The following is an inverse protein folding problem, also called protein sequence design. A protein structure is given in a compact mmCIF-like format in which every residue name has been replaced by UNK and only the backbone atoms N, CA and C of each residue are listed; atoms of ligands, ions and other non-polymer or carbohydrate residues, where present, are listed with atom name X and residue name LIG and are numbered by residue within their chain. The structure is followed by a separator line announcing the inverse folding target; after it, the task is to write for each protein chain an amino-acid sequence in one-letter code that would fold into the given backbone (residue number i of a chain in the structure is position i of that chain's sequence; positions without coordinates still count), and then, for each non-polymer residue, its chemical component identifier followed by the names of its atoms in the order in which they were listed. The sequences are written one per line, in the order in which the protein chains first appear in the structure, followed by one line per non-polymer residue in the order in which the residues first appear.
data_IF_711753467888
#
_entry.id   IF_711753467888
#
_cell.length_a   1.000
_cell.length_b   1.000
_cell.length_c   1.000
_cell.angle_alpha   90.00
_cell.angle_beta   90.00
_cell.angle_gamma   90.00
#
_symmetry.space_group_name_H-M   'P 1'
#
loop_
_entity.id
_entity.type
_entity.pdbx_description
1 polymer ?
#
# COMPACT_ATOMS: atom_id res chain seq x y z
N UNK A 1 14.74 -4.13 -4.46
CA UNK A 1 14.26 -3.88 -5.32
C UNK A 1 13.98 -2.61 -5.97
N UNK A 2 13.75 -2.90 -6.73
CA UNK A 2 13.28 -0.37 -6.93
C UNK A 2 12.29 0.05 -6.33
N UNK A 3 12.34 1.02 -5.41
CA UNK A 3 10.95 1.54 -5.48
C UNK A 3 10.85 3.15 -5.21
N UNK A 4 10.23 3.70 -5.70
CA UNK A 4 9.78 5.06 -5.86
C UNK A 4 9.22 5.46 -4.00
N UNK A 5 10.18 6.65 -3.27
CA UNK A 5 10.23 6.59 -1.92
C UNK A 5 10.00 8.59 -1.63
N UNK A 6 9.56 8.75 -0.66
CA UNK A 6 9.09 9.77 -0.03
C UNK A 6 9.43 10.03 1.24
N UNK A 7 10.03 11.23 1.62
CA UNK A 7 9.85 11.64 2.97
C UNK A 7 8.52 12.34 3.36
N UNK A 8 7.25 11.58 3.67
CA UNK A 8 6.25 12.11 3.69
C UNK A 8 6.19 13.88 4.33
N UNK A 9 5.35 14.67 3.57
CA UNK A 9 5.18 16.20 4.61
C UNK A 9 6.27 16.95 3.66
N UNK A 10 7.41 16.26 3.14
CA UNK A 10 9.08 16.81 2.95
C UNK A 10 8.39 16.75 1.32
N UNK A 11 8.49 18.07 1.15
CA UNK A 11 8.51 18.55 -0.48
C UNK A 11 9.94 18.12 -1.35
N UNK A 12 9.64 17.64 -2.49
CA UNK A 12 10.41 17.24 -3.20
C UNK A 12 11.95 16.50 -2.57
N UNK A 13 11.22 15.44 -1.99
CA UNK A 13 11.76 14.17 -1.63
C UNK A 13 11.62 12.82 -2.12
N UNK A 14 11.18 12.59 -3.41
CA UNK A 14 10.84 11.72 -4.52
C UNK A 14 12.04 11.48 -4.99
N UNK A 15 12.45 10.24 -4.41
CA UNK A 15 13.55 9.31 -5.19
C UNK A 15 13.37 7.92 -5.66
N UNK A 16 14.23 7.34 -6.57
CA UNK A 16 14.26 6.23 -6.54
C UNK A 16 15.49 5.07 -5.45
N UNK A 17 14.74 4.52 -4.62
CA UNK A 17 15.43 3.55 -3.57
C UNK A 17 15.58 2.19 -3.85
N UNK A 18 16.31 1.56 -3.55
CA UNK A 18 16.61 0.15 -3.29
C UNK A 18 15.87 -0.15 -2.00
N UNK A 19 15.17 -0.95 -1.91
CA UNK A 19 14.79 -1.41 -0.88
C UNK A 19 14.55 -2.79 -0.72
N UNK A 20 14.62 -3.94 0.42
CA UNK A 20 14.60 -5.09 0.38
C UNK A 20 12.82 -5.61 0.31
N UNK A 21 13.17 -6.53 -0.76
CA UNK A 21 11.71 -7.28 -0.91
C UNK A 21 10.93 -7.70 -0.19
N UNK A 22 9.64 -7.69 -0.34
CA UNK A 22 8.51 -7.78 0.62
C UNK A 22 8.56 -9.49 0.52
N UNK A 23 8.22 -10.28 1.82
CA UNK A 23 7.75 -11.59 1.83
C UNK A 23 6.53 -11.92 2.03
N UNK A 24 5.79 -12.75 1.12
CA UNK A 24 4.63 -13.16 2.00
C UNK A 24 4.22 -13.56 3.56
N UNK A 25 2.80 -12.58 4.13
CA UNK A 25 2.32 -12.73 5.10
C UNK A 25 1.34 -13.08 5.18
N UNK A 26 1.15 -13.50 6.20
CA UNK A 26 -0.62 -13.98 6.08
C UNK A 26 -1.36 -13.42 5.90
N UNK A 27 -2.99 -13.40 5.10
CA UNK A 27 -3.41 -13.05 4.47
C UNK A 27 -2.94 -12.10 3.40
N UNK A 28 -1.43 -12.12 2.82
CA UNK A 28 -1.04 -11.37 1.71
C UNK A 28 -0.83 -12.38 0.58
N UNK A 29 -0.79 -11.93 -0.95
CA UNK A 29 0.24 -12.69 -2.14
C UNK A 29 1.31 -11.67 -2.14
N UNK A 30 2.19 -12.65 -2.58
CA UNK A 30 3.15 -11.38 -3.15
C UNK A 30 2.97 -11.39 -4.92
N UNK A 31 3.04 -9.94 -5.19
CA UNK A 31 3.01 -9.74 -6.60
C UNK A 31 3.84 -9.07 -7.80
N UNK A 32 4.11 -9.21 -8.52
CA UNK A 32 5.27 -8.98 -9.56
C UNK A 32 4.45 -8.10 -10.30
N UNK A 33 4.62 -6.30 -10.02
CA UNK A 33 4.24 -5.18 -10.31
C UNK A 33 3.91 -5.03 -12.14
N UNK A 34 3.01 -5.14 -12.76
CA UNK A 34 3.26 -5.11 -14.03
C UNK A 34 2.93 -3.40 -14.84
N UNK A 35 2.16 -2.78 -14.19
CA UNK A 35 2.01 -1.33 -14.04
C UNK A 35 1.66 -0.76 -12.58
N UNK A 36 2.15 0.42 -12.42
CA UNK A 36 1.45 1.56 -11.55
C UNK A 36 0.79 3.09 -11.66
N UNK A 37 -0.76 3.20 -11.78
CA UNK A 37 -1.31 4.49 -12.42
C UNK A 37 -0.41 5.75 -11.16
N UNK A 38 -0.43 6.77 -11.61
CA UNK A 38 0.02 7.97 -10.50
C UNK A 38 -1.41 9.15 -11.08
N UNK A 39 -1.98 8.94 -10.09
CA UNK A 39 -3.11 10.46 -9.28
C UNK A 39 -2.71 11.27 -8.98
N UNK A 40 -3.73 12.48 -8.42
CA UNK A 40 -4.06 13.12 -7.88
C UNK A 40 -2.80 13.20 -6.49
N UNK A 41 -3.31 12.26 -5.35
CA UNK A 41 -2.62 11.81 -4.40
C UNK A 41 -1.47 11.55 -4.51
N UNK A 42 -0.55 10.85 -5.10
CA UNK A 42 0.62 10.84 -5.20
C UNK A 42 1.54 12.04 -5.36
N UNK A 43 0.84 13.24 -6.81
CA UNK A 43 1.03 14.47 -6.77
C UNK A 43 1.37 15.38 -5.12
N UNK A 44 0.14 15.26 -4.39
CA UNK A 44 0.14 15.56 -3.02
C UNK A 44 1.36 15.50 -2.36
N UNK A 45 1.59 13.89 -2.26
CA UNK A 45 2.38 12.89 -1.68
C UNK A 45 3.57 13.25 -1.42
N UNK A 46 4.05 13.83 -3.03
CA UNK A 46 5.29 13.99 -3.51
C UNK A 46 5.40 15.82 -2.98
N UNK A 47 4.62 16.52 -3.42
CA UNK A 47 4.61 18.02 -2.63
C UNK A 47 4.96 18.32 -1.36
N UNK A 48 4.70 17.23 -0.62
CA UNK A 48 4.98 17.30 0.90
C UNK A 48 3.59 17.82 1.61
N UNK A 49 2.09 17.69 0.95
CA UNK A 49 1.24 18.13 1.69
C UNK A 49 -0.17 16.70 1.95
N UNK A 50 1.02 15.72 1.65
CA UNK A 50 0.05 14.58 2.40
C UNK A 50 1.03 13.09 2.53
N UNK A 51 0.55 12.02 3.29
CA UNK A 51 1.38 11.04 3.40
C UNK A 51 1.37 10.50 5.04
N UNK A 52 1.76 9.69 4.92
CA UNK A 52 2.71 9.08 6.63
C UNK A 52 3.79 7.47 5.95
N UNK A 53 5.08 7.61 6.90
CA UNK A 53 5.68 6.48 6.77
C UNK A 53 5.31 5.56 7.59
N UNK A 54 5.99 4.11 7.40
CA UNK A 54 5.19 2.70 8.37
C UNK A 54 6.15 3.64 9.82
N UNK A 55 5.25 3.15 10.80
CA UNK A 55 6.16 3.09 12.03
C UNK A 55 7.46 2.42 12.19
N UNK A 56 8.64 3.69 12.39
CA UNK A 56 9.82 3.13 12.33
C UNK A 56 10.41 2.84 11.03
N UNK A 57 10.45 3.80 10.23
CA UNK A 57 10.62 4.11 8.69
C UNK A 57 10.45 5.98 8.64
N UNK A 58 11.21 6.60 8.09
CA UNK A 58 11.12 7.72 7.56
C UNK A 58 10.74 8.24 6.10
N UNK A 59 10.43 6.79 5.33
CA UNK A 59 10.03 6.96 4.07
C UNK A 59 8.72 5.92 3.95
N UNK A 60 8.12 6.88 2.93
CA UNK A 60 6.99 5.83 2.56
C UNK A 60 7.51 5.64 0.94
N UNK A 61 7.03 4.19 0.87
CA UNK A 61 6.76 3.82 -1.13
C UNK A 61 5.97 4.06 -1.01
N UNK A 62 5.69 5.00 -2.43
CA UNK A 62 4.54 5.32 -2.78
C UNK A 62 4.55 4.69 -4.66
N UNK A 63 2.46 4.85 -4.96
CA UNK A 63 1.91 3.99 -5.69
C UNK A 63 0.99 3.34 -5.07
N UNK A 64 -0.07 3.40 -5.36
CA UNK A 64 -1.67 2.65 -4.39
C UNK A 64 -2.67 2.10 -6.06
N UNK A 65 -2.38 2.52 -6.91
CA UNK A 65 -3.12 2.49 -8.23
C UNK A 65 -2.44 0.89 -9.31
N UNK A 66 -2.17 -0.46 -8.50
CA UNK A 66 -1.30 -1.11 -8.95
C UNK A 66 -1.94 -2.53 -9.41
N UNK A 67 -1.47 -3.03 -10.63
CA UNK A 67 -2.20 -4.14 -11.19
C UNK A 67 -1.06 -4.81 -11.56
N UNK A 68 -0.71 -6.19 -11.05
CA UNK A 68 0.74 -6.87 -11.33
C UNK A 68 0.13 -8.48 -11.39
N UNK A 69 0.92 -9.65 -11.53
CA UNK A 69 0.95 -10.84 -11.37
C UNK A 69 1.20 -11.87 -9.95
N UNK A 70 0.80 -12.57 -9.59
CA UNK A 70 0.69 -13.35 -8.15
C UNK A 70 2.07 -14.64 -8.76
N UNK A 71 3.06 -13.93 -7.57
CA UNK A 71 4.60 -14.92 -8.18
C UNK A 71 4.70 -16.00 -6.92
N UNK A 72 3.84 -15.23 -5.79
CA UNK A 72 3.90 -16.13 -4.52
C UNK A 72 1.92 -16.07 -3.73
N UNK A 73 1.85 -17.26 -3.34
CA UNK A 73 0.20 -16.91 -2.59
C UNK A 73 0.46 -18.11 -1.50
N UNK A 74 -0.20 -17.82 -0.40
CA UNK A 74 -0.47 -19.23 0.49
C UNK A 74 -1.43 -20.08 0.24
N UNK A 75 -1.15 -20.89 0.81
CA UNK A 75 -2.02 -22.15 0.55
C UNK A 75 -3.86 -21.97 1.01
N UNK A 76 -4.37 -22.01 0.17
CA UNK A 76 -6.35 -22.37 0.70
C UNK A 76 -6.57 -20.50 0.58
N UNK A 77 -5.62 -19.86 -0.22
CA UNK A 77 -6.26 -18.34 -0.09
C UNK A 77 -7.44 -18.21 -1.34
N UNK A 78 -7.42 -19.05 -2.22
CA UNK A 78 -8.53 -18.76 -3.83
C UNK A 78 -7.46 -18.44 -4.61
N UNK A 79 -6.45 -17.54 -4.35
CA UNK A 79 -5.32 -17.08 -5.63
C UNK A 79 -4.16 -18.58 -5.68
N UNK A 80 -3.88 -18.19 -7.34
CA UNK A 80 -2.85 -18.88 -7.94
C UNK A 80 -1.74 -18.34 -8.32
N UNK A 81 -0.32 -18.62 -7.86
CA UNK A 81 0.22 -17.76 -9.51
C UNK A 81 -0.12 -17.95 -10.68
N UNK A 82 0.28 -16.72 -11.26
CA UNK A 82 0.03 -16.14 -12.38
C UNK A 82 -0.73 -15.45 -12.65
N UNK A 83 -2.36 -15.40 -11.62
CA UNK A 83 -3.66 -14.38 -11.63
C UNK A 83 -3.39 -12.99 -11.91
N UNK A 84 -4.02 -12.49 -12.34
CA UNK A 84 -3.65 -11.33 -12.53
C UNK A 84 -4.57 -10.39 -11.65
N UNK A 85 -4.41 -9.27 -10.55
CA UNK A 85 -4.39 -9.00 -9.34
C UNK A 85 -4.65 -7.50 -9.38
N UNK A 86 -5.85 -7.07 -9.02
CA UNK A 86 -5.55 -5.48 -8.56
C UNK A 86 -5.32 -5.60 -6.77
N UNK A 87 -4.30 -4.86 -6.12
CA UNK A 87 -4.36 -4.43 -5.02
C UNK A 87 -5.69 -3.92 -4.39
N UNK A 88 -6.12 -3.98 -2.94
CA UNK A 88 -7.09 -3.77 -1.99
C UNK A 88 -5.91 -2.41 -1.30
N UNK A 89 -6.04 -0.84 -1.68
CA UNK A 89 -5.66 -0.25 -0.95
C UNK A 89 -5.40 0.09 0.69
N UNK A 90 -7.01 0.53 0.77
CA UNK A 90 -7.15 0.52 2.27
C UNK A 90 -6.90 -0.56 3.09
N UNK A 91 -6.59 -0.49 4.08
CA UNK A 91 -6.44 -1.92 5.07
C UNK A 91 -7.45 -1.69 6.47
N UNK A 92 -8.48 -1.94 7.02
CA UNK A 92 -9.28 -1.99 7.94
C UNK A 92 -8.57 -1.54 9.47
N UNK A 93 -9.11 -0.71 10.45
CA UNK A 93 -8.16 -0.68 11.86
C UNK A 93 -7.99 -2.20 11.81
N UNK A 94 -7.31 -2.01 12.76
CA UNK A 94 -6.95 -3.44 14.17
C UNK A 94 -7.58 -3.44 14.97
N UNK A 95 -8.28 -2.67 15.23
CA UNK A 95 -9.81 -2.58 16.31
C UNK A 95 -10.86 -1.79 15.85
N UNK A 96 -11.69 -2.59 14.68
CA UNK A 96 -12.71 -2.03 14.05
C UNK A 96 -13.63 -1.34 14.91
N UNK A 97 -13.94 -0.18 13.73
CA UNK A 97 -15.33 0.11 14.41
C UNK A 97 -16.77 -0.04 13.93
N UNK A 98 -18.01 0.32 13.97
CA UNK A 98 -19.08 -0.32 13.77
C UNK A 98 -18.80 -0.69 11.96
N UNK A 99 -18.40 0.94 11.40
CA UNK A 99 -17.95 0.75 9.92
C UNK A 99 -17.18 -0.51 9.54
N UNK A 100 -16.54 -0.46 9.92
CA UNK A 100 -15.13 -1.50 9.76
C UNK A 100 -15.54 -2.97 10.05
N UNK A 101 -16.30 -3.15 10.86
CA UNK A 101 -17.19 -4.45 11.42
C UNK A 101 -17.87 -5.08 10.48
N UNK A 102 -18.56 -4.15 9.51
CA UNK A 102 -19.56 -4.54 8.48
C UNK A 102 -19.23 -4.46 7.27
N UNK A 103 -17.41 -4.29 7.09
CA UNK A 103 -16.77 -4.04 5.56
C UNK A 103 -17.41 -3.11 5.28
N UNK A 104 -17.36 -1.48 5.51
CA UNK A 104 -17.38 -0.24 5.58
C UNK A 104 -16.06 0.73 6.01
N UNK A 105 -14.98 -0.18 5.15
CA UNK A 105 -13.66 0.56 5.69
C UNK A 105 -13.63 1.70 5.32
N UNK A 106 -14.12 2.26 4.12
CA UNK A 106 -14.13 3.63 3.99
C UNK A 106 -14.57 4.84 4.69
N UNK A 107 -15.77 4.37 5.39
CA UNK A 107 -15.92 4.88 6.51
C UNK A 107 -15.76 4.99 7.78
N UNK A 108 -14.73 4.52 7.93
CA UNK A 108 -13.85 4.19 9.42
C UNK A 108 -13.72 5.45 10.25
N UNK A 109 -14.32 5.41 11.41
CA UNK A 109 -14.48 6.59 12.22
C UNK A 109 -13.01 6.24 13.11
N UNK A 110 -12.28 5.84 13.55
CA UNK A 110 -11.35 5.69 14.43
C UNK A 110 -9.79 5.75 13.75
N UNK A 111 -9.69 6.16 12.31
CA UNK A 111 -8.85 6.80 11.48
C UNK A 111 -7.03 6.02 11.59
N UNK A 112 -7.37 4.62 12.61
CA UNK A 112 -6.09 4.12 12.52
C UNK A 112 -5.80 2.75 11.48
N UNK A 113 -6.85 2.92 10.38
CA UNK A 113 -6.47 2.40 9.05
C UNK A 113 -5.02 2.56 8.42
N UNK A 114 -4.79 2.11 7.55
CA UNK A 114 -3.35 2.23 6.77
C UNK A 114 -4.02 1.82 5.19
N UNK A 115 -3.20 2.33 4.06
CA UNK A 115 -3.26 2.25 2.71
C UNK A 115 -2.12 2.55 2.41
N UNK A 116 -2.12 1.29 1.50
CA UNK A 116 -0.74 0.65 0.94
C UNK A 116 -0.44 2.02 0.04
N UNK A 117 1.22 2.34 0.12
CA UNK A 117 1.53 3.60 -0.63
C UNK A 117 0.80 5.00 -0.01
N UNK A 118 0.27 5.60 0.43
CA UNK A 118 -0.70 6.63 1.00
C UNK A 118 -0.12 6.50 2.80
N UNK A 119 -0.89 5.96 3.06
CA UNK A 119 -0.58 5.81 4.91
C UNK A 119 -0.51 4.44 5.08
N UNK A 120 1.01 4.10 5.86
CA UNK A 120 1.11 3.39 6.30
C UNK A 120 1.32 2.57 7.99
#
# INVERSE_FOLDING_TARGET
MKAVTVVPLKKASAELSDIAEPHVKEGSVLVETLAVGVCGTDVDIANGEYGWSPPGHDRLVIGHESVGRIVEAPSGGGFSKGDLVVGIVRRPDPVPCFACAIGQWDACTNGKYTEHGIKE
#
